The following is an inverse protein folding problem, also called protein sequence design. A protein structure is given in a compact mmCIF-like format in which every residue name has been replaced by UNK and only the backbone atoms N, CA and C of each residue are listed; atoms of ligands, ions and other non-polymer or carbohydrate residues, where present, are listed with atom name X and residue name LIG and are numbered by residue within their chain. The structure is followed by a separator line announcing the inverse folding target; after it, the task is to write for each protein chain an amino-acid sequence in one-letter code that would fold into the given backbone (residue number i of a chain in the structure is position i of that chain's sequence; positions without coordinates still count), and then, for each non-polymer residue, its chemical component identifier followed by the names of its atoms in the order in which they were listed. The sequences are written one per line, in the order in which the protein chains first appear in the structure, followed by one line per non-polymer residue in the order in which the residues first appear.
data_IF_697934676705
#
_entry.id   IF_697934676705
#
_cell.length_a   1.000
_cell.length_b   1.000
_cell.length_c   1.000
_cell.angle_alpha   90.00
_cell.angle_beta   90.00
_cell.angle_gamma   90.00
#
_symmetry.space_group_name_H-M   'P 1'
#
loop_
_entity.id
_entity.type
_entity.pdbx_description
1 polymer ?
#
# COMPACT_ATOMS: atom_id res chain seq x y z
N UNK A 1 -7.10 -11.25 -3.23
CA UNK A 1 -7.19 -10.08 -2.47
C UNK A 1 -7.93 -10.05 -1.72
N UNK A 2 -8.80 -10.47 -1.58
CA UNK A 2 -9.56 -11.10 -0.22
C UNK A 2 -9.62 -11.49 1.01
N UNK A 3 -8.07 -11.16 1.10
CA UNK A 3 -7.33 -10.46 2.77
C UNK A 3 -6.88 -9.41 3.32
N UNK A 4 -6.26 -8.84 2.56
CA UNK A 4 -5.98 -6.92 2.19
C UNK A 4 -6.54 -5.96 2.00
N UNK A 5 -7.46 -6.24 0.55
CA UNK A 5 -8.29 -4.66 0.54
C UNK A 5 -9.21 -4.78 1.71
N UNK A 6 -9.87 -5.72 2.00
CA UNK A 6 -11.45 -5.32 2.57
C UNK A 6 -10.51 -5.04 4.16
N UNK A 7 -9.37 -5.53 4.71
CA UNK A 7 -8.75 -4.29 6.21
C UNK A 7 -8.25 -2.98 5.85
N UNK A 8 -7.41 -3.00 4.85
CA UNK A 8 -7.09 -1.48 4.25
C UNK A 8 -8.11 -0.64 4.03
N UNK A 9 -9.61 -0.76 3.13
CA UNK A 9 -10.82 -0.05 3.04
C UNK A 9 -11.30 0.11 4.58
N UNK A 10 -11.37 -0.97 5.18
CA UNK A 10 -12.12 -0.68 6.41
C UNK A 10 -10.68 0.76 7.42
N UNK A 11 -9.68 0.16 7.78
CA UNK A 11 -9.01 0.76 8.12
C UNK A 11 -8.85 2.57 7.94
N UNK A 12 -8.57 2.85 6.48
CA UNK A 12 -8.90 4.36 5.61
C UNK A 12 -10.22 5.08 5.74
N UNK A 13 -11.10 3.90 5.44
CA UNK A 13 -12.54 4.91 6.07
C UNK A 13 -13.22 5.08 6.68
N UNK A 14 -12.77 4.05 7.46
CA UNK A 14 -14.00 3.95 9.11
C UNK A 14 -13.15 4.74 10.12
N UNK A 15 -11.93 4.54 10.04
CA UNK A 15 -10.99 5.20 11.11
C UNK A 15 -10.06 6.23 10.23
N UNK A 16 -9.70 6.39 9.77
CA UNK A 16 -9.15 7.45 9.15
C UNK A 16 -7.32 7.35 9.41
N UNK A 17 -7.06 6.03 9.12
CA UNK A 17 -5.68 5.78 9.90
C UNK A 17 -4.70 5.79 8.44
N UNK A 18 -3.68 5.80 8.92
CA UNK A 18 -2.42 6.12 8.38
C UNK A 18 -2.13 4.64 7.85
N UNK A 19 -2.48 3.98 6.81
CA UNK A 19 -1.79 2.76 6.53
C UNK A 19 -0.74 2.21 6.05
N UNK A 20 -0.03 1.51 6.38
CA UNK A 20 1.15 0.99 5.49
C UNK A 20 1.34 -0.40 5.49
N UNK A 21 1.18 -0.71 3.84
CA UNK A 21 1.27 -2.11 3.30
C UNK A 21 2.34 -2.70 2.96
N UNK A 22 2.69 -3.77 3.80
CA UNK A 22 4.02 -4.35 3.87
C UNK A 22 3.86 -5.41 2.60
N UNK A 23 4.33 -5.75 1.27
CA UNK A 23 4.14 -6.64 0.45
C UNK A 23 5.31 -6.02 -0.57
N UNK A 24 5.72 -7.08 -1.57
CA UNK A 24 6.81 -7.11 -2.83
C UNK A 24 5.36 -7.55 -3.94
N UNK A 25 4.64 -7.43 -4.02
CA UNK A 25 3.45 -7.51 -4.87
C UNK A 25 2.74 -6.70 -5.44
N UNK A 26 2.82 -6.73 -7.06
CA UNK A 26 2.35 -5.31 -7.87
C UNK A 26 0.81 -5.25 -7.85
N UNK A 27 0.28 -6.27 -8.20
CA UNK A 27 -1.22 -6.25 -7.68
C UNK A 27 -1.45 -5.82 -6.41
N UNK A 28 -1.14 -6.44 -5.04
CA UNK A 28 -1.43 -6.03 -3.59
C UNK A 28 -1.27 -4.50 -3.78
N UNK A 29 0.11 -3.64 -4.17
CA UNK A 29 0.57 -2.17 -4.24
C UNK A 29 -0.52 -1.49 -4.75
N UNK A 30 -0.88 -1.96 -6.14
CA UNK A 30 -1.38 -1.55 -6.50
C UNK A 30 -3.39 -1.16 -6.00
N UNK A 31 -4.01 -2.45 -5.74
CA UNK A 31 -4.71 -2.15 -5.04
C UNK A 31 -5.19 -1.59 -3.69
N UNK A 32 -3.89 -1.59 -3.07
CA UNK A 32 -3.99 -1.12 -1.18
C UNK A 32 -3.81 0.36 -1.92
N UNK A 33 -2.87 1.15 -2.63
CA UNK A 33 -3.27 2.50 -3.13
C UNK A 33 -4.52 2.98 -3.37
N UNK A 34 -4.93 2.20 -3.94
CA UNK A 34 -6.58 2.44 -4.82
C UNK A 34 -7.32 2.74 -3.82
N UNK A 35 -7.04 1.94 -2.66
CA UNK A 35 -8.29 2.06 -1.67
C UNK A 35 -7.47 2.93 -0.25
N UNK A 36 -6.57 3.99 -0.47
CA UNK A 36 -5.96 4.65 0.30
C UNK A 36 -4.76 4.57 0.80
N UNK A 37 -4.17 3.23 0.86
CA UNK A 37 -2.96 3.35 1.51
C UNK A 37 -1.80 4.30 1.62
N UNK A 38 -1.26 4.96 3.13
CA UNK A 38 -0.84 6.18 2.94
C UNK A 38 0.90 5.52 2.49
N UNK A 39 1.45 4.37 2.83
CA UNK A 39 2.38 3.88 2.49
C UNK A 39 2.71 2.48 2.21
N UNK A 40 3.63 2.27 1.00
CA UNK A 40 4.02 1.02 0.93
C UNK A 40 5.51 0.70 1.31
N UNK A 41 5.32 -0.54 2.37
CA UNK A 41 7.09 -0.96 2.72
C UNK A 41 7.17 -2.10 1.85
N UNK A 42 7.79 -2.27 0.95
CA UNK A 42 8.73 -3.31 0.10
C UNK A 42 9.68 -3.41 0.86
N UNK A 43 10.38 -4.50 1.24
CA UNK A 43 11.44 -4.74 1.77
C UNK A 43 12.52 -5.01 0.64
N UNK A 44 12.13 -5.35 -0.49
CA UNK A 44 12.60 -6.00 -2.09
C UNK A 44 12.64 -4.30 -2.35
N UNK A 45 12.55 -3.30 -1.75
CA UNK A 45 13.44 -1.74 -2.79
C UNK A 45 12.09 -1.78 -4.19
N UNK A 46 11.37 -2.48 -3.99
CA UNK A 46 10.19 -2.44 -5.82
C UNK A 46 11.21 -3.07 -6.62
N UNK A 47 11.89 -3.46 -6.71
CA UNK A 47 13.01 -4.32 -7.93
C UNK A 47 11.99 -5.18 -8.17
N UNK A 48 11.00 -6.19 -7.82
CA UNK A 48 10.14 -6.91 -8.42
C UNK A 48 9.51 -6.14 -9.81
N UNK A 49 9.80 -6.59 -10.93
CA UNK A 49 9.20 -6.15 -12.03
C UNK A 49 7.85 -6.24 -11.87
N UNK A 50 7.48 -4.65 -12.36
CA UNK A 50 6.03 -4.17 -12.25
C UNK A 50 5.62 -3.70 -10.72
N UNK A 51 6.33 -4.30 -10.16
CA UNK A 51 6.68 -3.18 -8.63
C UNK A 51 6.16 -1.42 -8.95
N UNK A 52 6.92 -0.62 -9.89
CA UNK A 52 7.12 0.18 -10.26
C UNK A 52 5.53 0.85 -10.87
N UNK A 53 4.70 1.16 -10.00
CA UNK A 53 3.41 1.97 -10.67
C UNK A 53 3.41 3.30 -9.34
N UNK A 54 3.08 4.32 -10.42
CA UNK A 54 3.12 5.83 -9.85
C UNK A 54 2.00 5.49 -8.09
N UNK A 55 3.28 5.63 -7.08
CA UNK A 55 2.79 5.51 -5.86
C UNK A 55 3.96 6.63 -5.03
N UNK A 56 3.29 7.27 -4.22
CA UNK A 56 3.98 7.64 -3.37
C UNK A 56 4.69 6.92 -2.22
N UNK A 57 6.06 6.85 -2.36
CA UNK A 57 6.95 6.54 -1.28
C UNK A 57 6.69 7.99 -0.43
N UNK A 58 5.62 7.94 0.42
CA UNK A 58 5.43 8.47 1.65
C UNK A 58 6.57 8.32 2.86
N UNK A 59 7.68 8.21 2.55
CA UNK A 59 9.07 8.88 3.54
C UNK A 59 8.13 10.64 4.09
N UNK A 60 7.41 10.18 5.06
CA UNK A 60 7.57 11.41 5.75
C UNK A 60 7.00 11.28 7.20
N UNK A 61 8.00 10.38 7.70
CA UNK A 61 8.41 11.02 9.07
C UNK A 61 8.88 12.94 9.27
N UNK A 62 8.40 13.80 9.17
CA UNK A 62 8.42 14.97 9.49
C UNK A 62 6.64 15.48 9.32
#
# INVERSE_FOLDING_TARGET
MDRVAPVVEILVRELDALVSVDTSCPTVIREASELGAGMINDVRALEKVHCWQRLVVVCRFA
#
